data_IF_684981171040
#
_entry.id   IF_684981171040
#
_cell.length_a   1.000
_cell.length_b   1.000
_cell.length_c   1.000
_cell.angle_alpha   90.00
_cell.angle_beta   90.00
_cell.angle_gamma   90.00
#
_symmetry.space_group_name_H-M   'P 1'
#
loop_
_entity.id
_entity.type
_entity.pdbx_description
1 polymer ?
#
# COMPACT_ATOMS: atom_id res chain seq x y z
N UNK A 1 34.09 25.05 2.14
CA UNK A 1 33.47 26.26 0.86
C UNK A 1 33.07 25.81 -0.46
N UNK A 2 31.51 25.43 0.24
CA UNK A 2 30.50 25.01 -1.18
C UNK A 2 30.30 25.95 -1.41
N UNK A 3 30.47 26.38 -2.71
CA UNK A 3 30.28 27.42 -3.91
C UNK A 3 29.15 26.68 -4.45
N UNK A 4 27.63 27.59 -4.19
CA UNK A 4 26.29 27.38 -5.06
C UNK A 4 26.92 28.08 -6.64
N UNK A 5 27.17 26.36 -7.21
CA UNK A 5 27.09 26.92 -9.15
C UNK A 5 26.20 27.94 -9.88
N UNK A 6 26.51 28.72 -10.36
CA UNK A 6 25.53 29.93 -11.00
C UNK A 6 24.24 29.35 -11.56
N UNK A 7 23.13 29.56 -11.52
CA UNK A 7 21.79 29.02 -12.19
C UNK A 7 21.67 28.99 -13.66
N UNK A 8 22.42 28.64 -14.90
CA UNK A 8 22.18 28.68 -16.05
C UNK A 8 20.68 28.74 -16.90
N UNK A 9 20.38 29.93 -17.69
CA UNK A 9 19.10 29.89 -18.04
C UNK A 9 18.81 28.70 -18.57
N UNK A 10 18.10 28.11 -18.13
CA UNK A 10 17.49 26.45 -18.27
C UNK A 10 17.52 26.48 -19.91
N UNK A 11 18.13 25.81 -20.62
CA UNK A 11 17.66 25.34 -22.01
C UNK A 11 16.60 24.42 -21.83
N UNK A 12 15.20 24.59 -22.47
CA UNK A 12 14.64 23.15 -22.78
C UNK A 12 15.04 22.21 -22.86
N UNK A 13 14.42 20.48 -22.71
CA UNK A 13 14.96 19.66 -22.76
C UNK A 13 14.62 19.17 -24.24
N UNK A 14 15.56 18.28 -24.95
CA UNK A 14 15.19 17.99 -26.62
C UNK A 14 14.86 16.45 -26.43
N UNK A 15 14.75 15.83 -27.14
CA UNK A 15 13.90 14.71 -27.47
C UNK A 15 14.91 13.54 -26.74
N UNK A 16 15.89 13.87 -26.70
CA UNK A 16 17.12 12.73 -26.73
C UNK A 16 17.09 12.86 -25.28
N UNK A 17 17.13 14.33 -24.83
CA UNK A 17 17.36 14.59 -22.98
C UNK A 17 15.89 13.75 -22.25
N UNK A 18 15.02 13.96 -23.08
CA UNK A 18 13.63 13.45 -23.04
C UNK A 18 13.60 12.08 -22.39
N UNK A 19 14.26 11.48 -23.67
CA UNK A 19 13.84 9.73 -23.83
C UNK A 19 15.23 9.40 -22.44
N UNK A 20 16.23 9.75 -23.00
CA UNK A 20 17.43 9.22 -21.58
C UNK A 20 16.51 9.53 -20.06
N UNK A 21 15.84 10.40 -20.10
CA UNK A 21 15.03 10.53 -18.52
C UNK A 21 14.41 9.98 -18.08
N UNK A 22 13.58 9.13 -19.40
CA UNK A 22 12.57 7.92 -19.36
C UNK A 22 13.45 7.03 -18.79
N UNK A 23 14.51 6.38 -19.71
CA UNK A 23 15.43 5.43 -19.34
C UNK A 23 15.56 5.36 -17.72
N UNK A 24 16.17 6.44 -17.31
CA UNK A 24 16.28 5.98 -16.28
C UNK A 24 15.36 6.17 -14.96
N UNK A 25 14.45 6.86 -15.34
CA UNK A 25 13.53 6.21 -14.17
C UNK A 25 12.64 5.63 -14.34
N UNK A 26 12.72 4.41 -15.39
CA UNK A 26 12.24 3.16 -15.55
C UNK A 26 12.65 1.77 -15.28
N UNK A 27 14.60 2.65 -14.86
CA UNK A 27 15.56 1.48 -14.43
C UNK A 27 15.48 2.27 -12.16
N UNK A 28 15.23 3.20 -12.40
CA UNK A 28 15.54 3.61 -11.11
C UNK A 28 14.61 3.62 -9.78
N UNK A 29 13.14 3.57 -10.94
CA UNK A 29 12.23 3.96 -10.14
C UNK A 29 12.17 4.98 -8.94
N UNK A 30 12.12 5.92 -9.06
CA UNK A 30 12.69 7.41 -8.01
C UNK A 30 11.14 7.25 -7.33
N UNK A 31 10.84 7.37 -6.10
CA UNK A 31 9.87 7.59 -5.25
C UNK A 31 10.27 8.34 -3.88
N UNK A 32 9.25 9.41 -4.10
CA UNK A 32 9.41 10.37 -2.87
C UNK A 32 10.42 11.63 -3.49
N UNK A 33 10.28 12.63 -2.31
CA UNK A 33 11.54 13.65 -2.49
C UNK A 33 13.39 13.60 -3.10
N UNK A 34 13.23 12.43 -1.92
CA UNK A 34 15.23 12.40 -2.12
C UNK A 34 15.68 11.29 -3.12
N UNK A 35 14.89 10.69 -3.76
CA UNK A 35 15.11 9.85 -4.73
C UNK A 35 15.08 10.62 -6.52
N UNK A 36 15.16 11.47 -6.66
CA UNK A 36 15.52 12.46 -7.26
C UNK A 36 17.12 12.52 -8.05
N UNK A 37 18.11 12.75 -6.83
CA UNK A 37 19.23 13.17 -6.06
C UNK A 37 20.35 12.02 -7.16
N UNK A 38 19.85 10.57 -6.81
CA UNK A 38 20.04 9.49 -7.78
C UNK A 38 20.16 9.18 -9.56
N UNK A 39 18.59 9.88 -9.54
CA UNK A 39 18.64 10.08 -10.98
C UNK A 39 19.23 11.23 -11.93
N UNK A 40 19.36 12.63 -10.88
CA UNK A 40 20.19 13.19 -11.51
C UNK A 40 21.77 13.55 -11.91
N UNK A 41 22.58 12.41 -10.21
CA UNK A 41 23.82 11.93 -10.74
C UNK A 41 23.87 11.19 -11.46
N UNK A 42 23.24 9.87 -12.15
CA UNK A 42 22.97 9.27 -12.89
C UNK A 42 23.08 9.67 -14.31
N UNK A 43 22.02 10.82 -14.77
CA UNK A 43 22.22 11.50 -15.48
C UNK A 43 23.38 12.34 -16.26
N UNK A 44 23.89 13.50 -15.31
CA UNK A 44 24.78 13.66 -15.65
C UNK A 44 26.21 13.31 -15.45
N UNK A 45 26.41 11.96 -15.36
CA UNK A 45 27.49 11.29 -15.35
C UNK A 45 27.86 10.92 -16.25
N UNK A 46 26.38 10.29 -16.98
CA UNK A 46 26.41 9.38 -18.40
C UNK A 46 25.96 10.03 -19.24
N UNK A 47 25.69 11.36 -19.03
CA UNK A 47 25.32 12.70 -20.09
C UNK A 47 26.29 12.90 -21.39
N UNK A 48 26.13 13.04 -22.63
CA UNK A 48 27.03 13.82 -23.14
C UNK A 48 27.32 14.91 -23.20
N UNK A 49 29.09 15.48 -22.99
CA UNK A 49 29.51 16.97 -22.51
C UNK A 49 28.82 18.01 -23.36
N UNK A 50 27.81 17.92 -24.43
CA UNK A 50 27.04 19.04 -25.01
C UNK A 50 26.06 19.13 -24.20
N UNK A 51 25.60 18.99 -23.33
CA UNK A 51 24.18 18.89 -22.44
C UNK A 51 24.19 19.39 -21.48
N UNK A 52 23.53 20.24 -20.95
CA UNK A 52 23.51 20.65 -19.91
C UNK A 52 23.50 20.04 -18.54
N UNK A 53 23.89 20.16 -17.23
CA UNK A 53 23.52 19.39 -15.92
C UNK A 53 22.41 19.97 -15.66
N UNK A 54 21.72 18.93 -15.01
CA UNK A 54 20.42 18.93 -14.21
C UNK A 54 19.98 18.30 -12.99
N UNK A 55 19.30 19.30 -12.71
CA UNK A 55 19.28 19.21 -11.08
C UNK A 55 17.73 17.75 -10.74
N UNK A 56 17.77 17.11 -9.85
CA UNK A 56 17.00 16.27 -9.17
C UNK A 56 15.73 16.73 -9.49
N UNK A 57 15.43 17.90 -9.13
CA UNK A 57 14.26 18.24 -9.83
C UNK A 57 13.99 19.24 -10.71
N UNK A 58 14.80 19.72 -11.37
CA UNK A 58 14.11 20.17 -12.86
C UNK A 58 14.04 18.51 -13.78
N UNK A 59 14.73 17.32 -13.20
CA UNK A 59 14.30 15.92 -13.81
C UNK A 59 13.20 15.61 -13.84
N UNK A 60 12.67 15.84 -12.17
CA UNK A 60 11.53 15.27 -11.54
C UNK A 60 10.57 16.26 -12.50
N UNK A 61 10.68 17.36 -12.16
CA UNK A 61 9.63 18.34 -12.91
C UNK A 61 8.99 17.98 -14.71
N UNK A 62 10.22 17.73 -15.28
CA UNK A 62 10.15 17.31 -16.56
C UNK A 62 9.13 15.76 -16.67
N UNK A 63 9.71 14.77 -15.87
CA UNK A 63 8.88 13.54 -15.91
C UNK A 63 7.46 13.73 -15.53
N UNK A 64 7.06 14.56 -14.46
CA UNK A 64 5.81 15.17 -13.90
C UNK A 64 5.02 15.50 -15.09
N UNK A 65 5.81 16.46 -15.94
CA UNK A 65 5.23 17.41 -17.16
C UNK A 65 4.80 16.61 -18.21
N UNK A 66 5.60 15.37 -18.15
CA UNK A 66 4.99 14.06 -19.58
C UNK A 66 3.77 13.08 -18.62
N UNK A 67 3.80 13.03 -17.75
CA UNK A 67 2.97 11.88 -17.05
C UNK A 67 1.53 12.78 -16.94
N UNK A 68 2.04 14.29 -16.58
CA UNK A 68 0.44 14.74 -16.22
C UNK A 68 -0.25 15.50 -17.82
N UNK A 69 0.23 14.93 -18.80
CA UNK A 69 0.32 15.29 -20.29
C UNK A 69 -1.13 14.53 -20.65
N UNK A 70 -2.32 15.18 -20.83
CA UNK A 70 -3.65 15.36 -21.25
C UNK A 70 -3.90 15.00 -22.46
N UNK A 71 -4.18 13.98 -23.24
CA UNK A 71 -4.15 13.64 -24.67
C UNK A 71 -5.67 15.47 -25.06
N UNK A 72 -5.05 16.17 -26.18
CA UNK A 72 -5.79 16.99 -26.47
C UNK A 72 -7.24 16.66 -27.00
N UNK A 73 -8.28 16.69 -26.20
CA UNK A 73 -9.86 16.60 -27.01
C UNK A 73 -10.30 16.24 -28.03
N UNK A 74 -10.16 15.26 -28.80
CA UNK A 74 -10.51 14.97 -30.09
C UNK A 74 -9.66 14.77 -31.35
N UNK A 75 -7.90 13.99 -30.12
CA UNK A 75 -7.46 13.35 -31.13
C UNK A 75 -6.65 12.03 -30.57
N UNK A 76 -6.87 10.85 -30.67
CA UNK A 76 -6.63 9.70 -30.63
C UNK A 76 -4.88 9.55 -29.95
N UNK A 77 -3.88 10.32 -30.52
CA UNK A 77 -2.75 10.20 -30.88
C UNK A 77 -1.88 10.84 -29.06
N UNK A 78 -1.65 9.41 -28.93
CA UNK A 78 -0.81 9.97 -27.10
C UNK A 78 1.44 10.31 -28.35
N UNK A 79 1.85 11.28 -27.85
CA UNK A 79 2.74 10.97 -28.06
C UNK A 79 3.81 10.04 -26.98
N UNK A 80 4.47 8.94 -27.69
CA UNK A 80 5.37 7.66 -26.91
C UNK A 80 6.02 8.19 -26.01
N UNK A 81 6.46 9.08 -25.78
CA UNK A 81 7.29 9.70 -24.43
C UNK A 81 6.17 10.02 -23.12
N UNK A 82 5.18 10.50 -23.75
CA UNK A 82 3.86 10.47 -22.10
C UNK A 82 3.40 9.18 -22.21
N UNK A 83 2.97 8.46 -23.30
CA UNK A 83 2.52 7.14 -23.00
C UNK A 83 3.52 6.22 -22.21
N UNK A 84 4.99 6.68 -22.44
CA UNK A 84 5.77 5.62 -21.60
C UNK A 84 6.08 6.10 -20.48
N UNK A 85 5.76 7.68 -20.08
CA UNK A 85 5.71 8.10 -18.62
C UNK A 85 4.75 7.72 -17.81
N UNK A 86 3.14 7.43 -18.25
CA UNK A 86 2.04 7.20 -17.29
C UNK A 86 2.56 5.50 -17.48
N UNK A 87 3.08 4.88 -18.20
CA UNK A 87 3.36 3.54 -17.76
C UNK A 87 4.80 3.37 -16.56
N UNK A 88 6.15 3.77 -16.81
CA UNK A 88 6.53 4.10 -15.69
C UNK A 88 5.99 4.46 -14.24
N UNK A 89 5.17 5.38 -14.12
CA UNK A 89 4.39 6.01 -13.35
C UNK A 89 3.96 4.56 -12.51
N UNK A 90 2.78 4.03 -13.40
CA UNK A 90 1.94 3.32 -12.99
C UNK A 90 3.41 1.82 -12.34
N UNK A 91 4.33 2.16 -12.82
CA UNK A 91 5.38 0.67 -12.21
C UNK A 91 5.69 1.11 -11.64
N UNK A 92 6.08 2.71 -11.09
CA UNK A 92 6.66 3.11 -9.85
C UNK A 92 5.76 2.60 -8.75
N UNK A 93 4.40 3.57 -8.87
CA UNK A 93 3.29 2.88 -7.48
C UNK A 93 3.25 1.85 -7.15
N UNK A 94 3.36 0.47 -8.34
CA UNK A 94 3.27 -0.61 -8.18
C UNK A 94 4.33 -0.99 -7.19
N UNK A 95 5.12 -0.64 -7.34
CA UNK A 95 6.73 -1.28 -6.48
C UNK A 95 6.47 -0.32 -5.46
N UNK A 96 5.63 0.46 -5.18
CA UNK A 96 5.96 1.21 -3.74
C UNK A 96 4.64 0.48 -2.90
N UNK A 97 3.53 0.12 -3.27
CA UNK A 97 2.16 -0.82 -3.07
C UNK A 97 2.74 -2.05 -2.49
N UNK A 98 3.60 -2.50 -3.27
CA UNK A 98 4.06 -4.08 -2.87
C UNK A 98 5.22 -3.56 -1.74
N UNK A 99 6.28 -2.31 -1.46
CA UNK A 99 6.80 -2.33 -0.31
C UNK A 99 5.65 -1.78 1.05
N UNK A 100 4.53 -1.37 0.74
CA UNK A 100 3.73 -0.75 1.68
C UNK A 100 3.64 -1.92 2.77
N UNK A 101 2.78 -3.24 1.47
CA UNK A 101 2.44 -4.89 1.87
C UNK A 101 3.62 -5.13 2.84
N UNK A 102 4.70 -5.38 2.55
CA UNK A 102 5.96 -6.17 3.33
C UNK A 102 5.89 -5.29 4.75
N UNK A 103 5.78 -3.89 4.38
CA UNK A 103 6.97 -3.34 6.18
C UNK A 103 5.09 -3.37 7.52
N UNK A 104 4.47 -3.85 6.74
CA UNK A 104 3.11 -3.87 8.06
C UNK A 104 3.60 -5.04 9.07
N UNK A 105 5.10 -5.62 9.36
CA UNK A 105 5.12 -5.78 10.49
C UNK A 105 6.19 -5.33 11.65
N UNK A 106 5.88 -4.97 12.71
CA UNK A 106 6.24 -3.62 13.84
C UNK A 106 5.98 -2.29 13.58
N UNK A 107 5.14 -1.60 14.56
CA UNK A 107 5.60 -0.56 14.88
C UNK A 107 5.21 1.00 14.44
N UNK A 108 4.06 1.12 15.12
CA UNK A 108 4.40 2.83 15.65
C UNK A 108 4.15 4.65 14.77
N UNK A 109 3.10 4.59 14.55
CA UNK A 109 2.45 6.23 14.50
C UNK A 109 3.66 7.59 14.59
N UNK A 110 4.03 7.87 13.32
CA UNK A 110 4.01 9.43 13.25
C UNK A 110 3.66 10.26 12.11
N UNK A 111 2.30 10.74 12.66
CA UNK A 111 1.50 11.85 11.29
C UNK A 111 2.46 12.83 11.06
N UNK A 112 3.08 12.89 10.05
CA UNK A 112 3.80 14.37 9.08
C UNK A 112 2.73 15.33 8.78
N UNK A 113 3.09 16.43 9.22
CA UNK A 113 2.59 17.60 9.00
C UNK A 113 2.71 18.17 7.59
N UNK A 114 1.52 19.05 6.69
CA UNK A 114 2.10 19.49 5.59
C UNK A 114 2.24 20.81 5.58
N UNK A 115 3.39 21.46 6.00
CA UNK A 115 3.27 23.29 5.95
C UNK A 115 3.86 23.14 4.50
N UNK A 116 3.31 23.81 3.74
CA UNK A 116 3.27 24.03 2.18
C UNK A 116 3.19 26.06 1.89
N UNK A 117 4.76 26.24 1.88
CA UNK A 117 4.64 27.79 1.61
C UNK A 117 5.43 28.02 0.55
N UNK A 118 5.10 28.70 -0.64
CA UNK A 118 6.18 28.75 -1.36
C UNK A 118 5.22 29.30 -3.03
N UNK A 119 4.49 30.05 -3.08
CA UNK A 119 4.32 31.02 -4.48
C UNK A 119 5.64 31.65 -5.00
N UNK A 120 5.19 31.25 -6.18
CA UNK A 120 5.80 32.68 -7.21
C UNK A 120 5.51 32.25 -8.67
N UNK A 121 4.89 32.56 -9.11
CA UNK A 121 4.58 33.05 -10.41
C UNK A 121 4.94 32.38 -11.79
N UNK A 122 4.19 31.99 -12.66
CA UNK A 122 4.05 32.82 -14.31
C UNK A 122 3.60 31.48 -15.08
N UNK A 123 2.48 31.88 -15.56
CA UNK A 123 1.67 31.79 -16.84
C UNK A 123 1.49 30.73 -17.59
N UNK A 124 0.97 29.62 -17.31
CA UNK A 124 0.26 28.65 -19.14
C UNK A 124 -0.81 28.58 -18.05
N UNK A 125 -1.84 28.97 -18.64
CA UNK A 125 -3.36 28.27 -18.44
C UNK A 125 -3.45 27.01 -19.55
N UNK A 126 -3.09 26.15 -18.47
CA UNK A 126 -3.33 24.50 -18.69
C UNK A 126 -5.18 24.34 -18.52
N UNK A 127 -5.92 24.48 -19.71
CA UNK A 127 -7.12 24.12 -19.32
C UNK A 127 -6.92 22.33 -19.49
N UNK A 128 -7.27 22.13 -17.85
CA UNK A 128 -7.39 20.76 -17.43
C UNK A 128 -8.70 20.35 -17.90
N UNK A 129 -8.53 19.08 -19.00
CA UNK A 129 -9.83 18.56 -19.20
C UNK A 129 -10.29 17.98 -17.87
N UNK A 130 -11.68 18.26 -18.03
CA UNK A 130 -12.44 17.64 -16.83
C UNK A 130 -12.61 15.92 -16.94
N UNK A 131 -11.94 15.42 -17.99
CA UNK A 131 -11.96 14.32 -17.92
C UNK A 131 -11.21 13.68 -17.29
N UNK A 132 -9.89 14.40 -17.20
CA UNK A 132 -8.73 13.72 -16.16
C UNK A 132 -9.07 13.73 -15.01
N UNK A 133 -9.23 14.93 -14.07
CA UNK A 133 -9.94 15.30 -13.40
C UNK A 133 -10.41 13.94 -12.48
N UNK A 134 -11.92 13.69 -13.63
CA UNK A 134 -12.70 12.40 -13.58
C UNK A 134 -12.16 10.77 -13.14
N UNK A 135 -10.83 10.88 -14.53
CA UNK A 135 -10.37 9.68 -13.90
C UNK A 135 -9.35 9.46 -12.89
N UNK A 136 -8.27 10.72 -12.63
CA UNK A 136 -8.19 11.01 -11.04
C UNK A 136 -8.76 11.01 -9.97
N UNK A 137 -10.08 11.15 -10.01
CA UNK A 137 -11.24 10.97 -9.01
C UNK A 137 -11.56 9.87 -8.90
N UNK A 138 -11.65 9.04 -10.05
CA UNK A 138 -11.96 7.42 -10.13
C UNK A 138 -11.08 6.74 -9.72
N UNK A 139 -9.50 6.65 -9.95
CA UNK A 139 -8.97 6.14 -9.45
C UNK A 139 -8.54 6.45 -7.71
N UNK A 140 -9.16 7.42 -7.37
CA UNK A 140 -9.33 7.66 -5.75
C UNK A 140 -10.08 7.50 -5.15
N UNK A 141 -11.17 7.03 -5.91
CA UNK A 141 -12.38 6.20 -5.14
C UNK A 141 -12.47 5.10 -5.00
N UNK A 142 -11.56 4.42 -6.22
CA UNK A 142 -11.63 3.01 -6.47
C UNK A 142 -10.24 2.40 -5.80
N UNK A 143 -9.28 3.33 -5.31
CA UNK A 143 -8.21 3.38 -3.91
C UNK A 143 -8.90 3.31 -2.55
N UNK A 144 -10.17 4.48 -2.73
CA UNK A 144 -10.62 4.21 -1.34
C UNK A 144 -11.41 3.23 -1.01
N UNK A 145 -12.59 2.22 -2.09
CA UNK A 145 -13.15 1.53 -2.11
C UNK A 145 -12.09 -0.11 -1.34
N UNK A 146 -10.75 -0.13 -2.40
CA UNK A 146 -10.38 -1.02 -2.07
C UNK A 146 -9.57 -1.13 -0.40
N UNK A 147 -9.00 0.09 -0.25
CA UNK A 147 -8.37 0.17 1.25
C UNK A 147 -10.07 -0.19 2.17
N UNK A 148 -11.20 0.39 2.14
CA UNK A 148 -12.61 -0.22 2.71
C UNK A 148 -12.22 -1.88 2.95
N UNK A 149 -12.76 -2.19 1.52
CA UNK A 149 -13.07 -4.01 1.56
C UNK A 149 -11.53 -4.39 2.39
N UNK A 150 -10.71 -4.00 2.52
CA UNK A 150 -9.18 -4.58 3.03
C UNK A 150 -9.66 -4.88 4.28
N UNK A 151 -9.80 -3.58 4.74
CA UNK A 151 -10.56 -3.04 6.21
C UNK A 151 -11.52 -3.84 6.78
N UNK A 152 -12.34 -4.30 5.88
CA UNK A 152 -14.24 -5.02 6.16
C UNK A 152 -13.34 -6.18 6.37
N UNK A 153 -12.67 -7.05 5.12
CA UNK A 153 -11.85 -8.22 5.09
C UNK A 153 -11.46 -8.77 6.13
N UNK A 154 -10.56 -7.68 7.01
CA UNK A 154 -9.68 -7.98 8.12
C UNK A 154 -10.87 -7.65 9.51
N UNK A 155 -11.55 -7.01 9.25
CA UNK A 155 -12.74 -7.12 10.60
C UNK A 155 -13.65 -8.64 10.26
N UNK A 156 -13.94 -8.94 9.25
CA UNK A 156 -15.23 -9.79 9.22
C UNK A 156 -13.97 -11.24 9.61
N UNK A 157 -12.57 -11.26 9.28
CA UNK A 157 -11.46 -12.40 9.49
C UNK A 157 -11.80 -12.58 11.13
N UNK A 158 -11.60 -10.89 11.96
CA UNK A 158 -11.64 -11.26 13.86
C UNK A 158 -12.64 -11.25 14.15
N UNK A 159 -13.53 -11.21 13.36
CA UNK A 159 -14.96 -11.77 14.15
C UNK A 159 -15.17 -12.91 13.77
N UNK A 160 -14.90 -13.83 12.75
CA UNK A 160 -14.79 -14.86 12.34
C UNK A 160 -14.21 -15.89 13.36
N UNK A 161 -12.83 -15.22 13.84
CA UNK A 161 -11.76 -15.85 14.91
C UNK A 161 -12.66 -16.08 16.40
N UNK A 162 -13.45 -14.51 16.66
CA UNK A 162 -13.88 -14.48 17.78
C UNK A 162 -14.87 -15.70 17.41
N UNK A 163 -16.15 -15.54 16.71
CA UNK A 163 -16.85 -16.84 16.93
C UNK A 163 -16.30 -18.21 17.15
N UNK A 164 -15.19 -18.40 16.19
CA UNK A 164 -14.38 -19.55 16.46
C UNK A 164 -14.13 -19.55 17.63
N UNK A 165 -13.66 -19.41 18.55
CA UNK A 165 -12.94 -18.75 19.91
C UNK A 165 -14.64 -19.36 20.88
N UNK A 166 -15.27 -18.77 20.92
CA UNK A 166 -16.77 -18.59 21.00
C UNK A 166 -17.20 -19.99 21.57
N UNK A 167 -17.65 -20.49 20.26
CA UNK A 167 -17.70 -21.92 19.64
C UNK A 167 -17.17 -22.74 20.47
N UNK A 168 -15.75 -22.77 20.50
CA UNK A 168 -14.98 -23.96 21.18
C UNK A 168 -15.28 -23.70 22.56
N UNK A 169 -14.78 -22.39 22.90
CA UNK A 169 -15.05 -22.24 24.64
C UNK A 169 -16.54 -23.19 25.14
N UNK A 170 -17.64 -23.00 24.36
CA UNK A 170 -18.66 -23.64 24.63
C UNK A 170 -18.76 -24.72 24.52
N UNK A 171 -17.81 -25.47 23.32
CA UNK A 171 -18.07 -26.96 23.33
C UNK A 171 -17.29 -27.61 24.91
N UNK A 172 -16.23 -26.81 25.19
CA UNK A 172 -15.46 -26.96 26.45
C UNK A 172 -16.40 -27.33 27.48
N UNK A 173 -16.91 -26.33 27.76
CA UNK A 173 -18.17 -26.10 29.04
C UNK A 173 -18.83 -28.06 28.47
N UNK A 174 -19.81 -27.91 27.54
CA UNK A 174 -20.60 -28.91 27.37
C UNK A 174 -19.66 -30.24 27.63
N UNK A 175 -18.55 -30.53 27.09
CA UNK A 175 -17.83 -31.36 27.45
C UNK A 175 -17.36 -31.39 28.82
N UNK A 176 -17.07 -30.77 30.21
CA UNK A 176 -16.94 -30.91 30.93
C UNK A 176 -17.79 -31.23 32.19
N UNK A 177 -19.05 -30.78 31.13
CA UNK A 177 -20.69 -31.07 32.05
C UNK A 177 -21.13 -32.52 31.50
N UNK A 178 -20.63 -33.02 30.63
CA UNK A 178 -20.80 -34.65 30.07
C UNK A 178 -20.23 -35.44 31.21
N UNK A 179 -18.61 -34.82 30.84
CA UNK A 179 -17.71 -35.54 32.50
C UNK A 179 -18.44 -35.42 33.79
N UNK A 180 -18.91 -34.42 34.42
CA UNK A 180 -19.46 -34.37 35.70
C UNK A 180 -20.49 -35.36 35.72
N UNK A 181 -21.75 -35.20 34.53
CA UNK A 181 -22.77 -36.05 34.48
C UNK A 181 -22.65 -37.66 34.73
N UNK A 182 -21.28 -38.22 33.96
CA UNK A 182 -20.93 -39.59 33.84
C UNK A 182 -20.66 -40.06 34.90
N UNK A 183 -19.65 -38.75 35.57
CA UNK A 183 -18.90 -39.00 37.07
C UNK A 183 -20.37 -39.54 38.27
N UNK A 184 -21.30 -38.81 38.19
CA UNK A 184 -22.12 -38.45 39.28
C UNK A 184 -22.86 -40.52 38.98
N UNK A 185 -23.41 -40.64 37.91
CA UNK A 185 -23.87 -41.74 37.02
C UNK A 185 -23.36 -42.40 37.76
N UNK A 186 -21.64 -42.87 37.53
CA UNK A 186 -20.96 -43.79 38.26
C UNK A 186 -21.15 -44.01 39.56
N UNK A 187 -20.96 -42.72 40.19
CA UNK A 187 -21.29 -42.82 41.75
C UNK A 187 -22.39 -43.63 42.21
N UNK A 188 -23.47 -43.14 41.29
CA UNK A 188 -24.92 -43.70 41.79
C UNK A 188 -25.03 -44.90 41.64
N UNK A 189 -24.34 -45.56 40.42
CA UNK A 189 -24.26 -46.69 40.42
C UNK A 189 -24.02 -47.26 40.90
N UNK A 190 -22.66 -47.13 41.97
CA UNK A 190 -21.90 -47.88 42.62
C UNK A 190 -22.17 -47.95 44.54
N UNK A 191 -23.09 -46.77 44.76
CA UNK A 191 -23.82 -47.04 45.39
C UNK A 191 -24.71 -47.85 45.45
N UNK A 192 -25.68 -48.00 44.57
CA UNK A 192 -26.52 -48.72 44.62
C UNK A 192 -25.99 -50.36 44.18
N UNK A 193 -24.96 -50.46 43.65
CA UNK A 193 -24.23 -51.83 43.76
C UNK A 193 -23.82 -52.18 45.42
N UNK A 194 -23.60 -51.38 45.63
CA UNK A 194 -22.91 -51.81 47.20
C UNK A 194 -24.26 -51.72 48.33
N UNK A 195 -25.19 -50.98 48.03
CA UNK A 195 -26.59 -51.25 48.94
C UNK A 195 -27.10 -52.99 48.18
N UNK A 196 -26.81 -53.15 47.51
CA UNK A 196 -27.56 -54.41 46.99
C UNK A 196 -26.82 -55.87 47.66
N UNK A 197 -25.52 -55.60 47.09
CA UNK A 197 -24.37 -56.60 48.00
C UNK A 197 -24.70 -56.46 49.54
N UNK A 198 -24.56 -55.46 49.76
CA UNK A 198 -24.70 -55.15 51.20
C UNK A 198 -26.24 -56.15 51.90
N UNK A 199 -27.35 -55.61 51.12
CA UNK A 199 -28.42 -56.71 51.32
C UNK A 199 -27.86 -58.20 50.86
N UNK A 200 -27.51 -58.46 50.24
CA UNK A 200 -26.98 -60.05 49.64
C UNK A 200 -26.25 -60.79 51.09
N UNK A 201 -25.50 -59.72 51.81
CA UNK A 201 -24.60 -60.79 52.56
C UNK A 201 -25.39 -60.39 53.79
N UNK A 202 -26.49 -59.63 54.14
CA UNK A 202 -27.18 -59.12 55.38
C UNK A 202 -28.45 -60.18 55.82
N UNK A 203 -28.74 -60.92 54.71
CA UNK A 203 -29.84 -61.84 54.37
C UNK A 203 -29.69 -63.20 54.38
N UNK A 204 -28.12 -63.52 54.70
CA UNK A 204 -27.41 -64.70 54.60
C UNK A 204 -27.50 -64.37 56.21
N UNK A 205 -28.35 -65.34 56.94
CA UNK A 205 -28.41 -65.72 58.68
C UNK A 205 -29.72 -66.04 58.92
#
# INVERSE_FOLDING_TARGET
MNARKPRTKSKNFSSEETSRLLDLVEELKPFGGNMWEPVAFEYNRTAPSAWPERDGVSLKRRFQGLNNKTKPTGTSYCPPDVERAKRIYLAIESKVGAIELHDQEEYGDAASDPSEGGQDDMDEVDDVCVEDLVWKKEQAELRRQEFLEREESKKEQAEQRRRDDETRRQELKDREEREREARKREQQHELVMMSFIAKLLGNSN
#
